data_IF_956978973820
#
_entry.id   IF_956978973820
#
_cell.length_a   1.000
_cell.length_b   1.000
_cell.length_c   1.000
_cell.angle_alpha   90.00
_cell.angle_beta   90.00
_cell.angle_gamma   90.00
#
_symmetry.space_group_name_H-M   'P 1'
#
loop_
_entity.id
_entity.type
_entity.pdbx_description
1 polymer ?
#
# COMPACT_ATOMS: atom_id res chain seq x y z
N UNK A 1 -40.17 13.29 -18.92
CA UNK A 1 -39.04 12.79 -19.66
C UNK A 1 -38.04 12.75 -18.33
N UNK A 2 -37.88 12.04 -17.18
CA UNK A 2 -37.02 12.60 -15.92
C UNK A 2 -36.55 10.61 -15.40
N UNK A 3 -35.61 10.35 -16.23
CA UNK A 3 -35.57 8.99 -16.23
C UNK A 3 -34.26 8.64 -17.17
N UNK A 4 -33.20 9.53 -17.03
CA UNK A 4 -31.98 9.39 -17.66
C UNK A 4 -30.76 10.08 -17.16
N UNK A 5 -30.61 10.00 -15.70
CA UNK A 5 -29.37 10.95 -14.98
C UNK A 5 -29.10 9.95 -14.17
N UNK A 6 -29.14 8.82 -14.27
CA UNK A 6 -28.68 8.17 -12.96
C UNK A 6 -28.21 6.95 -12.82
N UNK A 7 -27.27 6.94 -14.44
CA UNK A 7 -26.61 5.92 -15.13
C UNK A 7 -25.05 6.25 -15.13
N UNK A 8 -24.76 7.59 -14.80
CA UNK A 8 -23.34 7.78 -15.02
C UNK A 8 -22.51 7.99 -13.91
N UNK A 9 -22.82 7.36 -12.44
CA UNK A 9 -22.35 7.71 -11.32
C UNK A 9 -21.62 6.01 -11.16
N UNK A 10 -21.84 5.17 -11.13
CA UNK A 10 -21.82 3.88 -11.02
C UNK A 10 -20.56 2.63 -11.43
N UNK A 11 -19.75 3.88 -12.78
CA UNK A 11 -19.05 3.13 -13.39
C UNK A 11 -17.63 2.80 -12.87
N UNK A 12 -17.54 3.38 -11.74
CA UNK A 12 -15.77 3.78 -10.89
C UNK A 12 -15.65 3.10 -9.84
N UNK A 13 -16.56 2.18 -9.14
CA UNK A 13 -16.08 0.89 -8.07
C UNK A 13 -15.20 0.12 -8.74
N UNK A 14 -14.69 0.11 -9.52
CA UNK A 14 -13.68 -0.69 -9.53
C UNK A 14 -13.00 -1.28 -8.32
N UNK A 15 -13.17 -2.25 -7.42
CA UNK A 15 -12.34 -2.29 -6.15
C UNK A 15 -10.74 -1.91 -6.58
N UNK A 16 -9.90 -1.27 -6.42
CA UNK A 16 -8.67 -0.94 -6.73
C UNK A 16 -7.84 -2.23 -5.86
N UNK A 17 -7.57 -3.02 -6.77
CA UNK A 17 -6.33 -3.86 -6.29
C UNK A 17 -5.02 -2.81 -5.72
N UNK A 18 -4.79 -2.18 -5.07
CA UNK A 18 -3.97 -1.58 -4.62
C UNK A 18 -3.22 -2.28 -3.82
N UNK A 19 -2.07 -2.71 -3.75
CA UNK A 19 -1.61 -3.50 -2.91
C UNK A 19 -1.15 -5.45 -3.04
N UNK A 20 -2.24 -5.57 -4.34
CA UNK A 20 -2.05 -7.06 -4.24
C UNK A 20 -0.42 -7.91 -4.31
N UNK A 21 0.31 -6.98 -4.94
CA UNK A 21 1.66 -7.51 -4.88
C UNK A 21 2.58 -6.73 -3.85
N UNK A 22 2.04 -6.19 -2.97
CA UNK A 22 2.87 -5.88 -1.96
C UNK A 22 3.22 -7.16 -0.46
N UNK A 23 3.87 -7.14 0.20
CA UNK A 23 4.43 -8.21 0.81
C UNK A 23 4.65 -7.32 2.43
N UNK A 24 4.08 -7.54 3.84
CA UNK A 24 4.48 -7.40 5.16
C UNK A 24 5.67 -7.52 5.45
N UNK A 25 6.61 -6.41 6.18
CA UNK A 25 7.55 -7.04 7.18
C UNK A 25 7.30 -6.67 8.29
N UNK A 26 7.99 -8.00 9.01
CA UNK A 26 7.72 -7.26 10.87
C UNK A 26 8.75 -7.87 11.37
N UNK A 27 9.43 -6.92 12.16
CA UNK A 27 11.02 -7.27 12.70
C UNK A 27 10.84 -6.93 14.24
N UNK A 28 11.22 -8.15 15.26
CA UNK A 28 11.11 -8.13 16.62
C UNK A 28 12.17 -8.17 17.37
N UNK A 29 12.36 -7.76 18.65
CA UNK A 29 13.56 -8.07 19.21
C UNK A 29 13.31 -7.90 21.04
N UNK A 30 14.09 -8.95 21.40
CA UNK A 30 14.53 -8.75 22.61
C UNK A 30 15.40 -7.45 23.27
N UNK A 31 15.76 -6.74 22.85
CA UNK A 31 16.34 -5.29 22.73
C UNK A 31 15.58 -4.12 21.60
N UNK A 32 16.28 -2.96 22.81
CA UNK A 32 15.63 -2.00 21.84
C UNK A 32 16.04 -1.31 20.71
N UNK A 33 14.90 -1.03 19.66
CA UNK A 33 15.38 -0.71 18.40
C UNK A 33 15.92 1.04 18.37
N UNK A 34 16.87 1.71 17.98
CA UNK A 34 16.94 2.91 18.02
C UNK A 34 15.18 3.21 17.02
N UNK A 35 15.28 4.93 17.76
CA UNK A 35 14.04 5.23 17.21
C UNK A 35 13.77 5.27 15.62
N UNK A 36 12.59 3.95 15.60
CA UNK A 36 12.20 3.53 13.89
C UNK A 36 11.24 4.55 13.82
N UNK A 37 11.21 5.40 12.81
CA UNK A 37 10.38 6.06 12.30
C UNK A 37 9.20 4.59 11.82
N UNK A 38 8.07 5.36 12.50
CA UNK A 38 7.12 4.42 12.67
C UNK A 38 5.79 4.58 12.25
N UNK A 39 5.88 5.51 11.26
CA UNK A 39 5.05 6.30 10.22
C UNK A 39 4.32 6.07 8.36
N UNK A 40 5.45 4.89 8.05
CA UNK A 40 5.14 4.64 6.82
C UNK A 40 4.74 3.32 6.73
N UNK A 41 3.14 3.03 6.39
CA UNK A 41 2.30 2.15 6.21
C UNK A 41 2.87 1.21 4.67
N UNK A 42 3.59 2.00 3.94
CA UNK A 42 3.33 1.99 2.46
C UNK A 42 4.83 2.37 2.18
N UNK A 43 5.95 1.27 1.61
CA UNK A 43 7.93 1.71 1.77
C UNK A 43 8.25 0.75 0.58
N UNK A 44 9.41 1.46 -0.62
CA UNK A 44 9.21 0.78 -1.59
C UNK A 44 10.32 -0.31 -0.72
N UNK A 45 10.73 -1.38 -1.64
CA UNK A 45 11.80 -2.84 -1.10
C UNK A 45 13.00 -1.82 -0.64
N UNK A 46 13.66 -0.65 -1.27
CA UNK A 46 15.14 -0.29 -1.14
C UNK A 46 14.53 0.63 0.26
N UNK A 47 13.64 1.34 0.34
CA UNK A 47 13.56 2.61 1.65
C UNK A 47 13.29 1.16 3.21
N UNK A 48 12.57 0.33 2.90
CA UNK A 48 12.66 -0.93 3.73
C UNK A 48 13.93 -1.23 4.15
N UNK A 49 14.64 -2.18 3.20
CA UNK A 49 15.88 -1.99 3.24
C UNK A 49 16.86 -1.57 4.23
N UNK A 50 17.34 -0.11 3.34
CA UNK A 50 17.67 0.94 4.06
C UNK A 50 17.67 1.05 5.44
N UNK A 51 16.43 0.98 6.26
CA UNK A 51 15.80 1.06 7.33
C UNK A 51 15.89 -0.21 8.24
N UNK A 52 16.23 -1.12 7.67
CA UNK A 52 16.26 -2.32 8.46
C UNK A 52 17.94 -2.76 8.56
N UNK A 53 18.28 -2.21 7.45
CA UNK A 53 20.15 -2.05 7.71
C UNK A 53 20.61 -1.37 8.60
N UNK A 54 19.84 0.04 8.42
CA UNK A 54 19.98 1.21 9.58
C UNK A 54 19.98 0.67 11.17
N UNK A 55 19.15 -0.08 11.51
CA UNK A 55 18.48 -0.34 12.76
C UNK A 55 19.29 -1.64 12.95
N UNK A 56 20.06 -2.65 12.33
CA UNK A 56 21.04 -3.99 12.61
C UNK A 56 22.34 -3.34 12.43
N UNK A 57 22.96 -1.92 12.07
CA UNK A 57 23.87 -1.16 12.23
C UNK A 57 24.20 -1.27 13.84
N UNK A 58 23.70 -1.10 14.96
CA UNK A 58 23.73 -0.95 16.34
C UNK A 58 23.98 -2.58 16.39
N UNK A 59 23.70 -3.85 15.91
CA UNK A 59 24.03 -5.25 16.43
C UNK A 59 23.18 -5.81 17.62
N UNK A 60 22.05 -5.21 17.72
CA UNK A 60 21.33 -4.89 19.23
C UNK A 60 20.79 -6.40 19.70
N UNK A 61 21.56 -7.42 18.90
CA UNK A 61 21.61 -9.15 19.83
C UNK A 61 22.51 -10.19 19.09
N UNK A 62 22.51 -11.03 19.73
CA UNK A 62 23.30 -12.08 19.50
C UNK A 62 23.22 -13.29 18.10
N UNK A 63 21.51 -13.56 18.12
CA UNK A 63 20.73 -14.19 17.20
C UNK A 63 19.73 -13.98 17.07
N UNK A 64 19.94 -13.88 15.05
CA UNK A 64 19.25 -13.15 14.27
C UNK A 64 18.30 -14.94 13.84
N UNK A 65 17.04 -14.32 13.23
CA UNK A 65 16.37 -15.92 13.04
C UNK A 65 15.56 -15.27 11.54
N UNK A 66 15.72 -14.99 10.55
CA UNK A 66 15.12 -14.42 9.10
C UNK A 66 13.78 -15.47 9.09
N UNK A 67 12.76 -14.75 8.82
CA UNK A 67 11.48 -16.17 8.23
C UNK A 67 11.30 -15.93 7.14
N UNK A 68 11.24 -15.95 5.80
CA UNK A 68 10.70 -15.89 4.54
C UNK A 68 9.21 -16.50 4.29
N UNK A 69 8.26 -15.52 4.34
CA UNK A 69 7.03 -16.92 4.16
C UNK A 69 5.68 -16.22 2.73
N UNK A 70 6.84 -17.22 1.66
CA UNK A 70 5.74 -17.00 0.59
C UNK A 70 4.25 -16.77 0.31
N UNK A 71 3.42 -15.72 -0.28
CA UNK A 71 2.65 -15.35 -0.17
C UNK A 71 1.69 -14.82 1.38
N UNK A 72 2.35 -14.46 1.66
CA UNK A 72 2.00 -13.72 3.22
C UNK A 72 1.29 -12.33 2.79
N UNK A 73 0.24 -12.04 3.15
CA UNK A 73 0.11 -10.52 3.11
C UNK A 73 -0.49 -9.64 4.09
N UNK A 74 -0.26 -8.50 4.07
CA UNK A 74 -0.88 -7.34 5.34
C UNK A 74 -2.27 -8.02 5.89
N UNK A 75 -2.89 -8.60 5.49
CA UNK A 75 -4.29 -9.34 5.95
C UNK A 75 -4.28 -10.57 7.17
N UNK A 76 -3.26 -10.96 6.46
CA UNK A 76 -2.53 -12.02 7.76
C UNK A 76 -2.41 -11.28 8.84
N UNK A 77 -1.12 -11.03 8.33
CA UNK A 77 -0.71 -10.06 10.04
C UNK A 77 -1.66 -9.04 10.81
N UNK A 78 -3.32 -8.20 9.77
CA UNK A 78 -3.53 -7.68 10.67
C UNK A 78 -4.97 -8.10 11.66
N UNK A 79 -5.23 -9.86 10.85
CA UNK A 79 -5.80 -10.65 11.98
C UNK A 79 -5.33 -11.22 13.16
N UNK A 80 -4.88 -11.09 14.14
CA UNK A 80 -4.45 -12.45 14.98
C UNK A 80 -5.39 -13.81 15.40
N UNK A 81 -5.92 -13.90 14.56
CA UNK A 81 -6.57 -15.23 14.06
C UNK A 81 -6.10 -15.99 12.74
N UNK A 82 -5.64 -15.01 12.27
CA UNK A 82 -4.87 -15.81 10.86
C UNK A 82 -3.29 -15.79 10.84
N UNK A 83 -3.10 -15.08 11.60
CA UNK A 83 -1.93 -15.56 12.78
C UNK A 83 -1.30 -15.38 13.92
N UNK A 84 -1.84 -16.57 14.62
CA UNK A 84 -1.89 -16.48 16.08
C UNK A 84 -0.57 -16.77 17.00
N UNK A 85 0.52 -17.50 15.99
CA UNK A 85 1.91 -18.17 16.71
C UNK A 85 2.45 -16.30 16.30
N UNK A 86 2.96 -15.95 15.41
CA UNK A 86 3.51 -14.49 15.04
C UNK A 86 2.82 -13.36 15.86
N UNK A 87 1.45 -13.17 16.05
CA UNK A 87 1.15 -12.55 17.16
C UNK A 87 1.66 -12.52 18.92
N UNK A 88 1.32 -13.60 19.04
CA UNK A 88 1.68 -14.32 19.85
C UNK A 88 3.51 -14.00 20.73
N UNK A 89 4.08 -13.90 19.34
CA UNK A 89 5.65 -13.65 19.84
C UNK A 89 5.84 -12.56 19.65
N UNK A 90 5.66 -11.84 19.27
CA UNK A 90 5.53 -10.33 19.26
C UNK A 90 4.70 -9.30 20.12
N UNK A 91 3.43 -10.15 21.03
CA UNK A 91 2.95 -10.33 22.29
C UNK A 91 3.60 -10.11 23.71
N UNK A 92 5.02 -11.12 23.44
CA UNK A 92 5.60 -11.61 24.49
C UNK A 92 6.20 -10.18 25.65
N UNK A 93 6.29 -10.42 26.76
CA UNK A 93 6.97 -9.32 27.67
C UNK A 93 7.92 -9.43 27.35
N UNK A 94 9.52 -10.18 26.78
CA UNK A 94 10.80 -9.92 27.11
C UNK A 94 10.45 -9.22 25.50
N UNK A 95 9.97 -8.79 24.53
CA UNK A 95 10.57 -8.23 23.38
C UNK A 95 10.02 -6.61 23.72
N UNK A 96 11.12 -5.64 23.62
CA UNK A 96 11.36 -4.75 23.33
C UNK A 96 11.20 -3.58 22.32
N UNK A 97 12.03 -4.36 21.29
CA UNK A 97 11.94 -3.68 19.98
C UNK A 97 10.91 -3.85 19.32
N UNK A 98 9.94 -3.46 18.31
CA UNK A 98 9.02 -3.40 17.25
C UNK A 98 9.28 -2.63 16.61
N UNK A 99 9.58 -3.41 15.11
CA UNK A 99 9.40 -2.36 13.83
C UNK A 99 8.47 -3.50 12.53
N UNK A 100 7.29 -2.63 11.97
CA UNK A 100 6.41 -3.32 11.22
C UNK A 100 6.30 -2.73 9.84
N UNK A 101 6.49 -2.63 8.86
CA UNK A 101 5.63 -2.35 7.71
C UNK A 101 4.89 -2.94 7.15
N UNK A 102 3.75 -2.82 7.13
CA UNK A 102 2.21 -3.00 6.58
C UNK A 102 2.60 -3.83 5.10
N UNK A 103 2.89 -2.88 4.33
CA UNK A 103 3.12 -2.67 2.72
C UNK A 103 4.08 -2.31 2.25
N UNK A 104 5.18 -3.48 1.82
CA UNK A 104 6.54 -3.22 0.97
C UNK A 104 6.36 -3.68 -0.23
N UNK A 105 6.35 -2.33 -1.69
CA UNK A 105 6.28 -2.81 -2.99
C UNK A 105 7.35 -2.79 -3.41
N UNK A 106 7.08 -4.11 -4.32
CA UNK A 106 8.59 -4.05 -5.30
C UNK A 106 8.55 -6.16 -4.61
N UNK A 107 9.98 -6.52 -5.49
CA UNK A 107 10.54 -8.10 -5.42
C UNK A 107 10.52 -7.90 -3.25
N UNK A 108 10.15 -9.53 -3.01
CA UNK A 108 11.07 -9.63 -2.04
C UNK A 108 12.29 -9.07 -1.03
N UNK A 109 12.79 -9.01 -0.36
CA UNK A 109 14.11 -8.39 -0.17
C UNK A 109 14.43 -10.02 0.05
N UNK A 110 16.12 -10.29 -0.43
CA UNK A 110 17.01 -11.03 -0.63
C UNK A 110 17.29 -11.48 0.64
N UNK A 111 16.98 -12.41 1.13
CA UNK A 111 17.14 -12.65 2.60
C UNK A 111 19.02 -12.97 2.89
N UNK A 112 19.49 -13.42 1.88
CA UNK A 112 20.83 -13.88 1.62
C UNK A 112 22.08 -12.36 1.94
N UNK A 113 20.98 -11.46 1.09
CA UNK A 113 21.58 -10.17 1.04
C UNK A 113 21.69 -9.53 2.80
N UNK A 114 20.59 -9.79 3.39
CA UNK A 114 20.22 -9.71 5.05
C UNK A 114 21.36 -10.28 6.02
N UNK A 115 21.76 -11.48 5.61
CA UNK A 115 22.49 -12.51 6.37
C UNK A 115 23.81 -12.10 6.19
N UNK A 116 24.26 -12.01 5.30
CA UNK A 116 25.31 -11.13 4.72
C UNK A 116 25.87 -9.91 5.19
N UNK A 117 24.69 -8.90 5.29
CA UNK A 117 24.65 -7.60 6.00
C UNK A 117 25.41 -7.90 7.24
N UNK A 118 24.58 -8.61 8.26
CA UNK A 118 24.74 -8.91 9.59
C UNK A 118 25.81 -9.27 10.13
N UNK A 119 26.03 -10.43 9.31
CA UNK A 119 27.77 -10.90 9.56
C UNK A 119 28.59 -9.78 9.59
N UNK A 120 28.35 -8.86 8.41
CA UNK A 120 29.64 -8.11 7.76
C UNK A 120 29.60 -6.92 9.02
N UNK A 121 28.13 -6.43 8.85
CA UNK A 121 27.88 -5.45 10.21
C UNK A 121 28.30 -5.52 11.51
N UNK A 122 28.04 -6.83 12.08
CA UNK A 122 28.62 -7.44 13.28
C UNK A 122 29.99 -7.90 13.86
N UNK A 123 30.30 -8.43 12.66
CA UNK A 123 31.70 -9.08 13.03
C UNK A 123 32.82 -7.46 13.18
N UNK A 124 32.35 -6.35 12.66
CA UNK A 124 32.99 -5.12 11.99
C UNK A 124 33.17 -4.65 14.10
N UNK A 125 32.20 -4.99 14.77
CA UNK A 125 31.82 -4.88 16.07
C UNK A 125 32.51 -5.88 16.54
N UNK A 126 33.41 -6.46 16.74
CA UNK A 126 33.95 -7.94 17.00
C UNK A 126 33.08 -8.98 17.84
N UNK A 127 31.73 -8.56 17.46
CA UNK A 127 30.09 -9.07 17.96
C UNK A 127 30.48 -10.67 17.17
N UNK A 128 30.60 -12.14 17.62
CA UNK A 128 29.96 -13.11 17.14
C UNK A 128 28.37 -13.17 17.03
N UNK A 129 28.15 -13.05 15.89
CA UNK A 129 26.55 -13.21 15.53
C UNK A 129 26.05 -14.89 14.74
N UNK A 130 25.01 -14.92 14.74
CA UNK A 130 25.30 -16.21 14.24
C UNK A 130 23.33 -16.15 13.63
N UNK A 131 23.25 -15.57 12.36
CA UNK A 131 21.98 -15.70 11.73
C UNK A 131 21.44 -16.85 11.01
N UNK A 132 20.25 -16.83 11.19
CA UNK A 132 20.13 -17.90 10.94
C UNK A 132 18.39 -17.91 9.47
N UNK A 133 18.55 -18.30 8.77
CA UNK A 133 17.82 -17.80 7.94
C UNK A 133 16.47 -19.70 7.29
N UNK A 134 15.40 -19.04 7.06
CA UNK A 134 14.64 -20.05 6.76
C UNK A 134 13.26 -19.76 5.79
N UNK A 135 12.82 -20.63 4.74
CA UNK A 135 12.19 -20.38 3.92
C UNK A 135 10.62 -21.18 3.79
N UNK A 136 10.03 -20.42 4.18
CA UNK A 136 8.44 -21.22 4.50
C UNK A 136 7.61 -21.37 2.66
N UNK A 137 7.49 -22.31 1.99
CA UNK A 137 6.70 -22.18 0.51
C UNK A 137 5.26 -21.94 1.72
N UNK A 138 4.31 -21.59 0.22
CA UNK A 138 2.91 -21.76 0.27
C UNK A 138 2.09 -23.42 0.22
N UNK A 139 1.21 -23.54 1.21
CA UNK A 139 0.47 -24.36 1.67
C UNK A 139 -0.01 -25.07 -0.04
N UNK A 140 -0.24 -26.16 -0.11
CA UNK A 140 -1.17 -26.81 -1.39
C UNK A 140 -2.22 -26.32 -1.47
N UNK A 141 -2.96 -26.08 -0.25
CA UNK A 141 -4.31 -25.16 0.54
C UNK A 141 -4.71 -23.77 -0.08
N UNK A 142 -3.19 -23.06 0.04
CA UNK A 142 -3.03 -21.60 -0.60
C UNK A 142 -3.30 -21.48 -2.10
N UNK A 143 -3.44 -21.99 -2.89
CA UNK A 143 -3.66 -21.68 -4.38
C UNK A 143 -4.16 -20.67 -4.61
N UNK A 144 -6.11 -20.41 -4.28
CA UNK A 144 -6.97 -19.76 -4.44
C UNK A 144 -6.87 -18.78 -3.65
N UNK A 145 -6.55 -17.41 -3.98
CA UNK A 145 -6.65 -16.01 -3.31
C UNK A 145 -7.57 -15.82 -3.22
N UNK A 146 -8.91 -16.13 -3.96
CA UNK A 146 -10.14 -15.53 -3.95
C UNK A 146 -11.29 -16.17 -2.65
N UNK A 147 -10.53 -17.62 -2.81
CA UNK A 147 -11.16 -18.47 -1.47
C UNK A 147 -10.89 -17.80 -0.33
N UNK A 148 -9.31 -17.36 -0.10
CA UNK A 148 -8.58 -16.87 0.98
C UNK A 148 -8.72 -15.73 1.92
N UNK A 149 -9.19 -14.81 0.96
CA UNK A 149 -10.10 -13.75 1.60
C UNK A 149 -11.61 -14.07 2.34
N UNK A 150 -12.30 -14.04 1.88
CA UNK A 150 -13.15 -14.96 2.25
C UNK A 150 -13.27 -15.61 3.60
N UNK A 151 -12.46 -16.53 3.72
CA UNK A 151 -12.35 -17.59 4.47
C UNK A 151 -11.20 -16.78 5.52
N UNK A 152 -10.55 -15.84 5.29
CA UNK A 152 -9.76 -15.29 6.57
C UNK A 152 -10.77 -14.37 7.31
N UNK A 153 -11.73 -13.46 6.23
CA UNK A 153 -12.81 -12.59 7.41
C UNK A 153 -13.75 -13.77 7.80
N UNK A 154 -14.21 -15.02 7.38
CA UNK A 154 -14.95 -15.83 8.40
C UNK A 154 -14.14 -16.66 9.97
N UNK A 155 -12.98 -16.03 9.63
CA UNK A 155 -11.92 -16.69 10.66
C UNK A 155 -11.28 -18.69 11.05
N UNK A 156 -11.72 -18.58 9.34
CA UNK A 156 -11.86 -19.84 8.97
C UNK A 156 -10.38 -20.50 8.69
N UNK A 157 -9.52 -19.79 8.06
CA UNK A 157 -7.92 -20.00 7.71
C UNK A 157 -7.04 -19.30 8.95
N UNK A 158 -5.96 -20.44 9.07
CA UNK A 158 -4.87 -20.29 10.00
C UNK A 158 -3.68 -20.53 8.87
N UNK A 159 -2.84 -19.03 8.73
CA UNK A 159 -2.00 -18.81 7.35
C UNK A 159 -0.51 -19.07 8.42
N UNK A 160 -0.56 -19.22 9.90
CA UNK A 160 0.21 -18.99 10.42
C UNK A 160 1.34 -20.03 10.76
N UNK A 161 2.45 -20.09 9.82
CA UNK A 161 3.28 -21.02 9.67
C UNK A 161 5.03 -21.11 10.66
N UNK A 162 4.80 -19.36 11.36
CA UNK A 162 5.28 -19.26 12.36
C UNK A 162 6.54 -20.41 12.74
N UNK A 163 5.50 -20.85 13.58
CA UNK A 163 5.91 -22.32 14.67
C UNK A 163 6.83 -23.02 13.59
N UNK A 164 6.22 -23.23 12.39
CA UNK A 164 7.12 -24.31 11.36
C UNK A 164 8.39 -23.92 11.55
N UNK A 165 8.11 -22.77 11.42
CA UNK A 165 10.18 -22.13 10.69
C UNK A 165 10.89 -21.96 11.84
N UNK A 166 9.91 -21.93 12.93
CA UNK A 166 11.17 -22.01 14.79
C UNK A 166 11.15 -23.46 15.50
N UNK A 167 10.57 -24.30 14.54
CA UNK A 167 10.47 -25.46 15.31
C UNK A 167 11.73 -26.18 15.05
N UNK A 168 12.95 -25.85 14.11
CA UNK A 168 14.02 -26.70 13.33
C UNK A 168 15.03 -25.75 14.19
N UNK A 169 14.54 -24.71 14.97
CA UNK A 169 15.52 -24.18 15.63
C UNK A 169 15.21 -24.15 17.14
N UNK A 170 13.56 -24.06 17.48
CA UNK A 170 13.78 -24.53 18.95
C UNK A 170 14.22 -25.74 19.29
N UNK A 171 14.45 -26.79 18.99
CA UNK A 171 14.91 -28.16 19.09
C UNK A 171 16.32 -28.18 19.83
N UNK A 172 17.23 -26.50 19.07
CA UNK A 172 18.62 -26.25 20.01
C UNK A 172 18.52 -25.74 21.13
N UNK A 173 17.28 -25.44 21.39
CA UNK A 173 17.15 -24.81 23.13
C UNK A 173 17.86 -23.16 23.61
N UNK A 174 18.85 -22.98 22.50
CA UNK A 174 20.15 -22.40 23.08
C UNK A 174 19.35 -20.73 22.74
N UNK A 175 19.15 -20.47 21.47
CA UNK A 175 18.53 -19.19 21.07
C UNK A 175 17.56 -18.22 21.79
N UNK A 176 16.45 -18.87 22.40
CA UNK A 176 15.29 -18.41 22.96
C UNK A 176 16.19 -18.06 24.22
N UNK A 177 17.04 -18.19 25.04
CA UNK A 177 17.57 -18.12 26.27
C UNK A 177 18.35 -16.67 26.35
N UNK A 178 18.83 -16.57 24.92
CA UNK A 178 20.08 -15.31 25.02
C UNK A 178 18.99 -14.01 23.91
N UNK A 179 19.94 -13.18 23.70
CA UNK A 179 19.31 -12.17 23.61
C UNK A 179 18.91 -12.34 21.82
N UNK A 180 18.00 -12.07 21.31
CA UNK A 180 17.28 -12.86 19.40
C UNK A 180 17.00 -11.54 19.18
N UNK A 181 16.78 -11.18 18.07
CA UNK A 181 16.18 -10.18 17.09
C UNK A 181 15.37 -11.66 15.95
N UNK A 182 13.77 -11.24 15.46
CA UNK A 182 13.55 -12.15 14.42
C UNK A 182 13.33 -11.38 13.32
N UNK A 183 12.99 -11.26 11.93
CA UNK A 183 12.68 -10.84 10.70
C UNK A 183 11.83 -11.85 10.09
N UNK A 184 10.42 -11.57 10.04
CA UNK A 184 9.67 -12.15 9.16
C UNK A 184 9.21 -11.14 7.84
N UNK A 185 9.67 -12.15 7.50
CA UNK A 185 9.36 -11.18 5.46
C UNK A 185 8.24 -12.09 4.68
N UNK A 186 7.34 -11.28 4.04
CA UNK A 186 6.27 -11.85 3.23
C UNK A 186 7.05 -11.86 2.02
N UNK A 187 6.67 -12.79 0.85
CA UNK A 187 6.90 -13.03 -0.12
C UNK A 187 6.37 -13.42 -0.73
N UNK A 188 5.77 -12.41 -2.37
CA UNK A 188 5.14 -12.47 -3.52
C UNK A 188 4.97 -14.12 -3.66
N UNK A 189 3.61 -15.14 -3.94
CA UNK A 189 3.76 -16.24 -4.27
C UNK A 189 4.47 -15.95 -5.50
N UNK A 190 5.38 -17.02 -5.58
CA UNK A 190 5.99 -17.52 -6.79
C UNK A 190 5.05 -18.39 -7.50
N UNK A 191 4.34 -17.77 -8.68
CA UNK A 191 3.30 -18.45 -9.49
C UNK A 191 4.05 -19.20 -10.07
N UNK A 192 4.23 -20.36 -10.26
CA UNK A 192 5.05 -21.67 -10.79
C UNK A 192 4.92 -21.50 -12.50
N UNK A 193 6.18 -21.38 -13.12
CA UNK A 193 6.76 -20.65 -14.42
C UNK A 193 6.28 -22.16 -15.07
N UNK A 194 5.79 -22.98 -14.91
CA UNK A 194 4.60 -23.97 -15.86
C UNK A 194 3.53 -23.16 -16.86
N UNK A 195 3.62 -21.96 -16.79
CA UNK A 195 2.56 -21.13 -18.33
C UNK A 195 3.69 -20.75 -18.63
N UNK A 196 4.40 -20.93 -19.73
CA UNK A 196 4.96 -21.52 -20.80
C UNK A 196 5.30 -20.19 -21.30
N UNK A 197 6.56 -19.74 -21.96
CA UNK A 197 7.01 -18.85 -22.24
C UNK A 197 6.37 -17.45 -23.10
N UNK A 198 7.15 -16.33 -22.97
CA UNK A 198 8.11 -15.81 -24.06
C UNK A 198 8.84 -14.84 -22.98
N UNK A 199 9.77 -14.49 -23.52
CA UNK A 199 11.01 -12.90 -23.08
C UNK A 199 11.01 -12.43 -22.09
N UNK A 200 12.25 -12.98 -21.02
CA UNK A 200 13.24 -11.90 -21.12
C UNK A 200 13.04 -10.33 -20.93
N UNK A 201 13.70 -9.98 -19.99
CA UNK A 201 13.55 -8.57 -19.76
C UNK A 201 12.73 -8.12 -19.93
N UNK A 202 12.05 -7.24 -19.64
CA UNK A 202 11.14 -5.94 -19.97
C UNK A 202 10.24 -5.61 -18.90
N UNK A 203 10.64 -4.55 -18.23
CA UNK A 203 9.74 -3.76 -16.88
C UNK A 203 8.27 -3.95 -17.08
N UNK A 204 7.93 -5.16 -15.89
CA UNK A 204 6.54 -5.05 -15.96
C UNK A 204 5.69 -3.89 -15.31
N UNK A 205 5.38 -3.49 -16.69
CA UNK A 205 3.95 -2.71 -16.44
C UNK A 205 3.04 -2.87 -16.48
N UNK A 206 2.31 -2.95 -14.62
CA UNK A 206 1.40 -3.36 -14.47
C UNK A 206 -0.05 -3.10 -15.24
N UNK A 207 -0.58 -3.98 -15.96
CA UNK A 207 -1.52 -3.93 -16.58
C UNK A 207 -2.73 -5.14 -15.59
N UNK A 208 -3.31 -4.11 -14.75
CA UNK A 208 -4.48 -4.74 -14.11
C UNK A 208 -5.91 -5.44 -14.97
N UNK A 209 -5.55 -6.73 -14.48
CA UNK A 209 -6.72 -7.77 -14.80
C UNK A 209 -7.99 -7.69 -14.19
N UNK A 210 -8.95 -6.96 -14.86
CA UNK A 210 -10.31 -6.59 -14.10
C UNK A 210 -10.81 -8.05 -14.26
N UNK A 211 -11.41 -8.78 -12.72
CA UNK A 211 -11.84 -9.90 -12.66
C UNK A 211 -13.41 -9.01 -13.56
N UNK A 212 -13.93 -9.86 -14.76
CA UNK A 212 -15.05 -9.28 -15.26
C UNK A 212 -16.03 -9.32 -14.20
N UNK A 213 -16.76 -8.41 -13.70
CA UNK A 213 -17.69 -7.83 -12.73
C UNK A 213 -19.04 -9.29 -12.54
N UNK A 214 -18.45 -10.32 -11.36
CA UNK A 214 -19.78 -11.10 -11.06
C UNK A 214 -20.73 -10.13 -11.20
N UNK A 215 -21.72 -10.44 -11.65
CA UNK A 215 -23.12 -9.94 -11.71
C UNK A 215 -23.86 -10.36 -9.91
N UNK A 216 -23.30 -9.59 -9.05
CA UNK A 216 -23.92 -9.99 -7.38
C UNK A 216 -25.09 -9.11 -7.77
N UNK A 217 -25.83 -9.94 -7.47
CA UNK A 217 -27.68 -9.36 -7.37
C UNK A 217 -27.60 -9.33 -5.95
N UNK A 218 -27.43 -8.41 -5.39
CA UNK A 218 -27.59 -7.99 -4.28
C UNK A 218 -28.77 -7.80 -3.96
N UNK A 219 -29.67 -9.21 -3.41
CA UNK A 219 -31.43 -8.65 -3.35
C UNK A 219 -31.37 -7.52 -2.01
N UNK A 220 -31.07 -6.76 -2.34
CA UNK A 220 -31.60 -5.29 -1.59
C UNK A 220 -33.04 -5.64 -0.94
N UNK A 221 -33.07 -6.40 0.33
CA UNK A 221 -33.86 -6.47 1.39
C UNK A 221 -34.33 -4.91 1.50
N UNK A 222 -35.67 -4.43 0.97
CA UNK A 222 -36.05 -3.07 1.14
C UNK A 222 -37.24 -3.76 2.30
N UNK A 223 -36.86 -4.56 2.81
CA UNK A 223 -38.17 -4.67 4.00
C UNK A 223 -38.08 -3.57 5.35
N UNK A 224 -38.01 -2.06 4.82
CA UNK A 224 -37.82 -1.39 5.64
C UNK A 224 -38.85 -1.16 6.71
N UNK A 225 -38.60 -1.12 7.83
CA UNK A 225 -39.19 -1.71 8.83
C UNK A 225 -40.58 -1.22 9.01
N UNK A 226 -41.39 -1.93 9.42
CA UNK A 226 -42.93 -1.82 9.98
C UNK A 226 -43.01 -1.72 11.49
N UNK A 227 -42.49 -0.44 12.17
CA UNK A 227 -42.78 -0.06 13.31
C UNK A 227 -43.05 1.37 13.28
N UNK A 228 -44.30 1.80 13.18
CA UNK A 228 -44.73 2.76 14.38
C UNK A 228 -43.99 3.21 15.17
N UNK A 229 -45.26 4.39 15.94
CA UNK A 229 -45.44 5.10 16.84
C UNK A 229 -44.35 6.77 16.59
N UNK A 230 -45.04 7.56 16.12
CA UNK A 230 -44.69 9.26 16.89
C UNK A 230 -44.33 9.11 17.88
N UNK A 231 -43.28 9.18 18.57
CA UNK A 231 -42.98 10.11 19.44
C UNK A 231 -41.51 11.27 20.23
N UNK A 232 -42.01 11.86 20.51
CA UNK A 232 -40.54 13.19 20.93
C UNK A 232 -39.38 13.27 20.79
N UNK A 233 -39.42 14.63 20.13
CA UNK A 233 -37.96 15.16 20.00
C UNK A 233 -37.21 15.57 20.78
N UNK A 234 -35.82 14.35 21.56
CA UNK A 234 -34.60 14.88 22.24
C UNK A 234 -33.76 13.25 21.03
N UNK A 235 -33.81 13.09 20.21
CA UNK A 235 -32.60 11.84 19.68
C UNK A 235 -31.25 12.37 19.31
N UNK A 236 -30.63 11.72 19.44
CA UNK A 236 -29.00 12.31 19.08
C UNK A 236 -28.53 11.19 17.72
N UNK A 237 -28.43 12.22 16.62
CA UNK A 237 -28.37 11.51 15.46
C UNK A 237 -27.03 10.74 15.53
N UNK A 238 -27.28 8.97 15.67
CA UNK A 238 -26.63 8.07 15.74
C UNK A 238 -25.85 7.61 14.40
N UNK A 239 -26.56 8.42 13.48
CA UNK A 239 -26.14 8.19 11.85
C UNK A 239 -24.02 8.40 11.79
N UNK A 240 -23.41 6.80 11.08
CA UNK A 240 -22.19 7.26 10.78
C UNK A 240 -21.61 8.61 10.43
N UNK A 241 -20.46 8.48 10.62
CA UNK A 241 -20.18 10.00 10.61
C UNK A 241 -19.90 10.38 8.94
N UNK A 242 -19.84 9.76 8.40
CA UNK A 242 -19.91 9.81 6.58
C UNK A 242 -21.07 10.03 6.29
N UNK A 243 -22.40 9.48 6.99
CA UNK A 243 -23.61 10.40 6.87
C UNK A 243 -23.68 11.67 7.00
N UNK A 244 -23.57 11.86 7.90
CA UNK A 244 -23.32 13.42 8.57
C UNK A 244 -22.67 14.74 8.05
N UNK A 245 -21.38 13.91 7.26
CA UNK A 245 -20.86 14.64 6.51
C UNK A 245 -20.76 14.89 4.71
N UNK A 246 -21.37 15.72 4.20
CA UNK A 246 -21.76 15.78 2.78
C UNK A 246 -20.92 16.65 2.48
N UNK A 247 -19.55 16.17 2.16
CA UNK A 247 -18.43 16.36 1.69
C UNK A 247 -18.65 17.28 0.61
N UNK A 248 -19.43 17.15 -0.51
CA UNK A 248 -20.02 18.35 -1.46
C UNK A 248 -21.75 18.08 -1.83
N UNK A 249 -21.93 18.97 -1.32
CA UNK A 249 -23.50 19.56 -1.23
C UNK A 249 -23.88 19.81 -2.66
N UNK A 250 -24.78 19.29 -2.95
CA UNK A 250 -25.51 19.48 -4.71
C UNK A 250 -24.95 20.88 -5.04
N UNK A 251 -25.35 22.24 -4.04
CA UNK A 251 -24.75 23.29 -4.45
C UNK A 251 -23.21 23.46 -4.83
N UNK A 252 -22.43 22.81 -3.87
CA UNK A 252 -21.23 23.38 -3.90
C UNK A 252 -20.47 22.64 -5.74
N UNK A 253 -21.02 21.29 -5.67
CA UNK A 253 -20.95 20.64 -6.83
C UNK A 253 -21.14 21.36 -8.21
N UNK A 254 -22.53 21.73 -8.44
CA UNK A 254 -23.16 22.70 -9.21
C UNK A 254 -21.98 23.88 -9.49
N UNK A 255 -21.47 24.77 -8.17
CA UNK A 255 -20.82 25.97 -8.47
C UNK A 255 -19.29 25.29 -9.14
N UNK A 256 -18.73 24.22 -8.68
CA UNK A 256 -17.77 24.22 -9.14
C UNK A 256 -18.05 23.93 -10.65
N UNK A 257 -18.68 23.02 -10.89
CA UNK A 257 -18.89 23.32 -12.93
C UNK A 257 -19.10 24.74 -13.08
N UNK A 258 -20.05 25.53 -12.56
CA UNK A 258 -20.03 26.27 -13.20
C UNK A 258 -18.80 27.18 -13.20
N UNK A 259 -18.01 27.19 -12.05
CA UNK A 259 -16.79 27.93 -12.31
C UNK A 259 -15.65 27.27 -12.71
N UNK A 260 -15.84 26.24 -13.27
CA UNK A 260 -14.98 25.45 -14.25
C UNK A 260 -14.96 26.24 -15.99
N UNK A 261 -16.18 26.36 -16.18
CA UNK A 261 -16.72 26.84 -17.63
C UNK A 261 -16.05 28.20 -17.60
N UNK A 262 -17.29 29.21 -16.54
CA UNK A 262 -16.47 30.89 -16.51
C UNK A 262 -14.90 30.92 -16.47
N UNK A 263 -14.22 29.95 -15.91
CA UNK A 263 -12.93 30.10 -16.26
C UNK A 263 -11.72 29.57 -17.28
N UNK A 264 -12.86 28.87 -17.91
CA UNK A 264 -12.33 28.22 -19.11
C UNK A 264 -12.53 29.10 -20.53
N UNK A 265 -13.31 30.37 -20.37
CA UNK A 265 -13.82 31.05 -21.14
C UNK A 265 -13.34 32.39 -20.89
N UNK A 266 -13.04 32.72 -19.46
CA UNK A 266 -12.17 33.94 -19.20
C UNK A 266 -10.61 33.76 -19.56
N UNK A 267 -10.11 32.22 -19.26
CA UNK A 267 -8.99 32.08 -20.03
C UNK A 267 -8.50 32.31 -21.54
N UNK A 268 -9.69 31.73 -22.15
CA UNK A 268 -9.15 32.18 -23.64
C UNK A 268 -9.23 33.38 -23.89
N UNK A 269 -10.22 34.41 -23.03
CA UNK A 269 -10.01 35.68 -23.19
C UNK A 269 -9.17 36.50 -22.81
N UNK A 270 -8.22 36.09 -22.01
CA UNK A 270 -6.99 36.25 -21.37
C UNK A 270 -5.82 36.09 -22.23
N UNK A 271 -5.67 34.71 -23.04
CA UNK A 271 -4.72 34.78 -23.79
C UNK A 271 -5.21 35.71 -25.00
N UNK A 272 -6.04 35.89 -25.58
CA UNK A 272 -6.58 37.05 -26.80
C UNK A 272 -5.90 37.99 -26.76
N UNK A 273 -6.37 38.83 -25.14
CA UNK A 273 -5.46 40.14 -24.74
C UNK A 273 -4.34 40.06 -24.75
N UNK A 274 -3.89 39.02 -24.49
CA UNK A 274 -2.43 38.82 -24.44
C UNK A 274 -1.78 38.49 -25.83
N UNK A 275 -2.59 38.20 -26.84
CA UNK A 275 -2.10 38.10 -27.77
C UNK A 275 -2.21 39.67 -28.82
N UNK A 276 -2.51 40.76 -28.03
CA UNK A 276 -2.58 42.12 -28.96
C UNK A 276 -1.16 42.68 -28.80
N UNK A 277 -0.52 42.43 -30.29
CA UNK A 277 0.98 43.30 -30.76
C UNK A 277 0.26 44.61 -31.17
N UNK A 278 0.88 45.71 -30.89
CA UNK A 278 0.94 46.72 -31.04
C UNK A 278 1.99 46.76 -32.39
N UNK A 279 1.84 47.38 -33.39
CA UNK A 279 2.50 47.34 -34.52
C UNK A 279 3.14 48.90 -34.63
N UNK A 280 4.54 48.81 -34.00
CA UNK A 280 5.04 50.57 -33.92
C UNK A 280 5.87 50.43 -35.14
N UNK A 281 5.70 49.72 -35.94
CA UNK A 281 5.87 50.17 -37.30
C UNK A 281 5.11 51.01 -38.31
N UNK A 282 3.96 51.51 -37.56
CA UNK A 282 3.17 52.40 -37.97
C UNK A 282 3.58 54.00 -37.97
N UNK A 283 3.99 53.94 -36.58
CA UNK A 283 4.68 54.88 -35.64
C UNK A 283 6.67 55.40 -36.19
N UNK A 284 6.99 54.45 -36.64
CA UNK A 284 7.97 54.82 -37.02
C UNK A 284 7.92 55.63 -38.84
N UNK A 285 8.37 57.03 -38.68
CA UNK A 285 8.19 57.59 -39.80
C UNK A 285 9.36 56.95 -40.85
N UNK A 286 8.74 56.93 -42.02
CA UNK A 286 10.01 55.55 -42.98
C UNK A 286 10.59 56.74 -43.15
N UNK A 287 12.00 56.57 -42.84
CA UNK A 287 13.00 57.62 -43.36
C UNK A 287 13.86 56.73 -44.13
N UNK A 288 13.00 55.42 -45.12
CA UNK A 288 14.11 54.93 -46.19
C UNK A 288 14.09 56.01 -47.68
N UNK A 289 15.29 55.19 -48.10
CA UNK A 289 15.19 56.61 -49.71
C UNK A 289 14.15 56.81 -50.62
N UNK A 290 13.04 55.82 -50.68
CA UNK A 290 12.05 55.92 -50.62
C UNK A 290 11.16 56.64 -50.85
N UNK A 291 11.20 57.97 -49.50
CA UNK A 291 10.52 58.90 -48.58
C UNK A 291 11.05 60.16 -49.29
N UNK A 292 12.19 60.60 -50.24
CA UNK A 292 12.74 61.20 -50.45
C UNK A 292 11.80 61.92 -51.69
N UNK A 293 11.34 60.90 -52.63
CA UNK A 293 10.96 60.59 -54.12
C UNK A 293 9.99 61.54 -54.52
N UNK A 294 8.92 62.27 -53.32
CA UNK A 294 7.52 62.64 -53.25
C UNK A 294 7.62 64.28 -52.93
N UNK A 295 9.03 64.88 -53.01
CA UNK A 295 8.94 66.28 -51.99
C UNK A 295 9.92 66.78 -53.29
N UNK A 296 9.87 66.65 -54.84
CA UNK A 296 10.29 66.92 -55.98
C UNK A 296 9.46 67.05 -56.88
#
# INVERSE_FOLDING_TARGET
MRLQILASALALSGSAAAFSDSWPFVMFSTSQFSDAPSNNHVQTRDQALEQVKDLLTSCPTDNYVLIAQEGANVADIRQPKAMPNLHNAIARKEIQGKFIIPEVVGESIDADAIQDYIQTACYAQAKKVEPHFTLIKPSKDDKDNEGRLFQLLNGEINVDRFTEAIKQWNMSEKWMKDSYTVLFVGTPAVQDKTSKKTSASEKTIYEPEFIEPVRMNLKRDVSDGMSSQADNKTEYDNRPLFQKYQFFTPGIFMGLITAIVLFSILGVGLRALGSLEVSYGSFDKEMGPAAQKKQQ
#
